data_IF_639157906143
#
_entry.id   IF_639157906143
#
_cell.length_a   1.000
_cell.length_b   1.000
_cell.length_c   1.000
_cell.angle_alpha   90.00
_cell.angle_beta   90.00
_cell.angle_gamma   90.00
#
_symmetry.space_group_name_H-M   'P 1'
#
loop_
_entity.id
_entity.type
_entity.pdbx_description
1 polymer ?
#
# COMPACT_ATOMS: atom_id res chain seq x y z
N UNK A 1 -15.60 9.77 -8.07
CA UNK A 1 -15.91 8.40 -7.79
C UNK A 1 -17.04 8.67 -8.56
N UNK A 2 -17.08 7.87 -9.93
CA UNK A 2 -18.14 7.76 -10.92
C UNK A 2 -18.89 6.71 -11.00
N UNK A 3 -18.61 5.56 -9.92
CA UNK A 3 -19.51 4.32 -9.63
C UNK A 3 -19.24 3.77 -8.91
N UNK A 4 -19.93 2.44 -8.28
CA UNK A 4 -19.66 2.60 -6.88
C UNK A 4 -20.90 1.08 -6.73
N UNK A 5 -20.32 0.50 -5.53
CA UNK A 5 -21.36 -0.85 -4.99
C UNK A 5 -21.29 -0.69 -3.32
N UNK A 6 -22.07 -1.20 -2.84
CA UNK A 6 -22.44 -1.90 -1.37
C UNK A 6 -22.83 -2.73 -1.28
N UNK A 7 -22.31 -3.05 0.12
CA UNK A 7 -22.73 -4.49 0.97
C UNK A 7 -23.10 -4.20 2.30
N UNK A 8 -24.28 -4.40 2.52
CA UNK A 8 -24.59 -3.28 4.01
C UNK A 8 -24.86 -4.18 5.54
N UNK A 9 -24.37 -6.08 5.14
CA UNK A 9 -24.38 -7.18 6.06
C UNK A 9 -23.36 -7.89 6.21
N UNK A 10 -22.47 -7.17 6.35
CA UNK A 10 -20.86 -7.88 6.09
C UNK A 10 -20.88 -8.59 8.02
N UNK A 11 -21.37 -9.44 8.17
CA UNK A 11 -21.55 -10.46 9.62
C UNK A 11 -22.17 -11.10 9.39
N UNK A 12 -21.63 -12.23 10.25
CA UNK A 12 -22.17 -13.79 10.48
C UNK A 12 -22.16 -14.09 11.71
N UNK A 13 -23.52 -14.48 12.08
CA UNK A 13 -23.50 -15.49 13.17
C UNK A 13 -24.01 -16.58 13.33
N UNK A 14 -23.55 -17.62 14.39
CA UNK A 14 -23.95 -18.78 14.53
C UNK A 14 -23.58 -19.70 16.09
N UNK A 15 -24.46 -20.33 16.09
CA UNK A 15 -24.12 -21.20 17.59
C UNK A 15 -22.78 -21.86 17.51
N UNK A 16 -21.65 -22.13 19.17
CA UNK A 16 -20.52 -22.64 19.02
C UNK A 16 -21.11 -22.84 20.25
N UNK A 17 -21.45 -24.73 20.46
CA UNK A 17 -21.89 -25.12 21.64
C UNK A 17 -23.20 -24.59 22.25
N UNK A 18 -23.27 -23.82 23.54
CA UNK A 18 -24.49 -22.94 23.96
C UNK A 18 -24.07 -21.59 24.05
N UNK A 19 -23.36 -21.18 22.76
CA UNK A 19 -22.80 -19.78 23.10
C UNK A 19 -23.52 -19.35 21.68
N UNK A 20 -24.21 -17.85 21.72
CA UNK A 20 -23.96 -17.55 20.03
C UNK A 20 -22.74 -16.81 19.88
N UNK A 21 -22.11 -16.78 19.03
CA UNK A 21 -21.10 -16.04 18.72
C UNK A 21 -21.34 -15.44 17.13
N UNK A 22 -20.68 -14.06 16.99
CA UNK A 22 -20.65 -13.14 16.12
C UNK A 22 -19.30 -13.11 15.73
N UNK A 23 -19.28 -12.85 14.10
CA UNK A 23 -18.06 -12.23 13.68
C UNK A 23 -18.42 -11.08 12.66
N UNK A 24 -18.10 -9.72 12.83
CA UNK A 24 -18.40 -8.47 12.39
C UNK A 24 -16.94 -8.47 11.13
N UNK A 25 -16.65 -7.71 10.05
CA UNK A 25 -15.91 -7.08 9.45
C UNK A 25 -15.95 -5.81 10.14
N UNK A 26 -14.75 -5.23 9.62
CA UNK A 26 -14.39 -3.89 9.93
C UNK A 26 -15.01 -3.13 8.50
N UNK A 27 -15.44 -1.63 8.85
CA UNK A 27 -15.40 -1.03 7.53
C UNK A 27 -14.79 -1.44 6.33
N UNK A 28 -15.12 -1.86 5.21
CA UNK A 28 -13.86 -2.50 4.36
C UNK A 28 -14.18 -1.83 3.25
N UNK A 29 -13.61 -0.46 2.69
CA UNK A 29 -13.38 0.21 1.75
C UNK A 29 -12.89 -0.51 0.60
N UNK A 30 -12.61 -0.60 -0.56
CA UNK A 30 -12.20 -1.21 -1.43
C UNK A 30 -12.33 -0.13 -2.69
N UNK A 31 -10.73 0.41 -2.78
CA UNK A 31 -11.26 1.54 -3.91
C UNK A 31 -10.37 0.98 -5.41
N UNK A 32 -11.20 1.14 -6.55
CA UNK A 32 -10.66 0.55 -7.25
C UNK A 32 -10.31 1.79 -8.64
N UNK A 33 -8.84 2.06 -9.09
CA UNK A 33 -8.69 3.00 -10.09
C UNK A 33 -8.84 2.88 -11.61
N UNK A 34 -9.28 3.71 -12.19
CA UNK A 34 -9.07 3.22 -13.29
C UNK A 34 -8.21 4.56 -14.32
N UNK A 35 -7.40 4.76 -15.03
CA UNK A 35 -6.98 5.26 -16.03
C UNK A 35 -7.06 4.97 -17.74
N UNK A 36 -7.07 6.21 -18.61
CA UNK A 36 -6.63 5.83 -19.55
C UNK A 36 -4.35 6.23 -19.64
N UNK A 37 -4.00 4.98 -20.06
CA UNK A 37 -2.89 4.75 -20.31
C UNK A 37 -2.03 5.88 -21.85
N UNK A 38 -1.16 6.47 -21.51
CA UNK A 38 -0.69 7.30 -22.73
C UNK A 38 0.34 6.28 -23.27
N UNK A 39 1.22 5.97 -22.56
CA UNK A 39 2.43 4.42 -23.15
C UNK A 39 2.22 3.50 -22.15
N UNK A 40 2.28 2.35 -22.35
CA UNK A 40 2.31 1.13 -21.73
C UNK A 40 3.60 0.59 -21.51
N UNK A 41 4.62 1.15 -22.50
CA UNK A 41 6.02 -0.01 -22.70
C UNK A 41 6.81 1.38 -21.25
N UNK A 42 5.88 2.20 -21.03
CA UNK A 42 6.76 3.25 -20.07
C UNK A 42 6.28 2.64 -18.50
N UNK A 43 5.69 1.68 -18.40
CA UNK A 43 5.43 0.97 -17.02
C UNK A 43 6.52 0.63 -16.08
N UNK A 44 6.45 0.64 -15.41
CA UNK A 44 7.47 0.39 -13.82
C UNK A 44 7.50 -0.83 -12.94
N UNK A 45 7.98 -1.74 -12.70
CA UNK A 45 7.81 -2.96 -11.86
C UNK A 45 8.60 -2.49 -10.36
N UNK A 46 8.55 -3.57 -9.46
CA UNK A 46 9.38 -3.68 -8.71
C UNK A 46 10.79 -3.98 -8.67
N UNK A 47 11.01 -4.68 -9.47
CA UNK A 47 12.53 -5.27 -10.37
C UNK A 47 13.42 -4.03 -9.76
N UNK A 48 14.24 -4.27 -9.37
CA UNK A 48 15.47 -3.33 -9.10
C UNK A 48 16.55 -4.18 -9.97
N UNK A 49 17.22 -3.09 -10.60
CA UNK A 49 18.66 -2.98 -11.41
C UNK A 49 19.94 -3.46 -10.88
N UNK A 50 20.81 -3.93 -10.90
CA UNK A 50 22.06 -4.10 -9.98
C UNK A 50 23.11 -3.15 -10.75
N UNK A 51 22.74 -2.51 -12.06
CA UNK A 51 23.44 -1.43 -12.37
C UNK A 51 23.60 -0.44 -10.97
N UNK A 52 24.56 0.42 -10.99
CA UNK A 52 25.14 1.44 -10.20
C UNK A 52 23.51 2.22 -10.06
N UNK A 53 23.08 2.52 -8.44
CA UNK A 53 21.97 2.84 -8.32
C UNK A 53 21.79 3.86 -7.20
N UNK A 54 20.80 3.97 -6.79
CA UNK A 54 20.62 5.04 -5.60
C UNK A 54 18.62 4.44 -5.21
N UNK A 55 18.50 3.68 -3.88
CA UNK A 55 16.72 3.69 -3.37
C UNK A 55 16.67 4.80 -2.41
N UNK A 56 15.54 5.26 -3.17
CA UNK A 56 15.02 6.72 -2.41
C UNK A 56 13.88 6.23 -2.05
N UNK A 57 13.68 6.54 -0.30
CA UNK A 57 12.24 6.58 0.23
C UNK A 57 11.68 7.89 0.02
N UNK A 58 10.54 8.28 -0.08
CA UNK A 58 9.17 9.08 -0.17
C UNK A 58 8.53 8.64 0.71
N UNK A 59 9.00 9.15 1.95
CA UNK A 59 8.14 8.87 3.43
C UNK A 59 6.58 10.02 3.47
N UNK A 60 5.73 9.90 2.72
CA UNK A 60 4.42 10.60 2.99
C UNK A 60 3.89 10.52 4.39
N UNK A 61 3.98 9.87 5.22
CA UNK A 61 3.86 9.44 6.73
C UNK A 61 4.74 10.43 7.23
N UNK A 62 5.45 11.80 6.87
CA UNK A 62 6.33 12.37 7.47
C UNK A 62 6.97 12.12 9.17
N UNK A 63 7.44 11.09 9.00
CA UNK A 63 8.02 10.48 10.28
C UNK A 63 7.05 9.92 10.84
N UNK A 64 5.63 10.02 11.20
CA UNK A 64 4.79 10.03 12.17
C UNK A 64 4.94 8.28 12.48
N UNK A 65 5.33 7.58 11.58
CA UNK A 65 5.70 5.97 11.68
C UNK A 65 4.62 5.24 12.47
N UNK A 66 3.45 5.61 12.23
CA UNK A 66 2.37 5.02 12.99
C UNK A 66 1.72 3.16 12.73
N UNK A 67 1.79 2.59 13.99
CA UNK A 67 1.65 1.07 14.19
C UNK A 67 0.80 0.76 14.07
N UNK A 68 -0.48 1.26 14.60
CA UNK A 68 -1.61 1.06 14.52
C UNK A 68 -2.63 0.58 13.12
N UNK A 69 -3.27 -0.48 13.64
CA UNK A 69 -3.70 -1.23 12.60
C UNK A 69 -2.57 -2.20 11.71
N UNK A 70 -1.53 -2.06 11.30
CA UNK A 70 -0.32 -2.81 10.59
C UNK A 70 -0.38 -4.18 10.71
N UNK A 71 0.12 -4.76 9.81
CA UNK A 71 0.31 -6.14 9.58
C UNK A 71 1.12 -6.46 11.09
N UNK A 72 2.13 -6.06 11.42
CA UNK A 72 2.83 -5.81 12.27
C UNK A 72 2.18 -6.19 13.64
N UNK A 73 0.94 -5.16 13.71
CA UNK A 73 -0.10 -5.08 14.72
C UNK A 73 -0.57 -6.78 15.12
N UNK A 74 -0.76 -6.63 13.58
CA UNK A 74 -1.96 -7.76 13.55
C UNK A 74 -1.01 -9.57 13.96
N UNK A 75 0.18 -9.37 13.46
CA UNK A 75 1.16 -11.11 13.79
C UNK A 75 1.61 -11.12 15.12
N UNK A 76 1.01 -10.02 16.51
CA UNK A 76 1.48 -9.86 17.30
C UNK A 76 -0.35 -9.85 18.27
N UNK A 77 -1.55 -10.11 17.36
CA UNK A 77 -2.86 -10.05 18.22
C UNK A 77 -3.15 -9.19 18.83
N UNK A 78 -2.36 -7.78 18.36
CA UNK A 78 -2.91 -6.06 18.89
C UNK A 78 -3.51 -5.64 17.33
N UNK A 79 -4.41 -4.63 18.15
CA UNK A 79 -4.48 -3.59 17.46
C UNK A 79 -3.68 -2.36 17.26
N UNK A 80 -3.02 -1.94 18.09
CA UNK A 80 -2.14 -0.94 18.12
C UNK A 80 -2.88 0.26 18.91
N UNK A 81 -2.44 1.56 18.57
CA UNK A 81 -2.67 3.12 18.97
C UNK A 81 -3.56 3.59 17.78
N UNK A 82 -2.16 4.55 17.05
CA UNK A 82 -3.00 5.32 15.96
C UNK A 82 -2.47 4.86 14.67
N UNK A 83 -3.10 4.63 13.50
CA UNK A 83 -3.14 4.10 12.69
C UNK A 83 -2.49 5.40 11.37
N UNK A 84 -1.79 4.73 10.50
CA UNK A 84 -1.39 5.60 9.10
C UNK A 84 -2.75 6.43 8.51
N UNK A 85 -2.15 7.65 7.88
CA UNK A 85 -3.36 8.27 7.46
C UNK A 85 -3.04 9.22 6.21
N UNK A 86 -3.93 9.83 5.37
CA UNK A 86 -2.93 10.98 4.68
C UNK A 86 -2.62 12.17 5.45
N UNK A 87 -1.48 12.35 5.73
CA UNK A 87 -1.03 13.31 6.44
C UNK A 87 -0.66 15.09 5.46
N UNK A 88 -0.70 14.69 4.30
CA UNK A 88 -0.75 15.93 3.91
C UNK A 88 -1.29 15.81 2.09
N UNK A 89 -3.11 16.51 1.51
CA UNK A 89 -2.99 15.95 0.34
C UNK A 89 -2.53 16.68 -0.86
N UNK A 90 -1.70 17.91 -0.50
CA UNK A 90 -0.82 18.59 -1.79
C UNK A 90 0.40 17.67 -1.61
N UNK A 91 1.27 17.51 -0.89
CA UNK A 91 1.97 16.46 -1.33
C UNK A 91 1.74 14.70 -1.65
N UNK A 92 0.40 14.25 -1.42
CA UNK A 92 -0.32 13.37 -2.06
C UNK A 92 -0.22 13.46 -3.57
N UNK A 93 -1.14 14.78 -3.93
CA UNK A 93 -0.73 15.24 -5.33
C UNK A 93 0.50 15.00 -6.16
N UNK A 94 1.13 15.88 -5.07
CA UNK A 94 2.56 16.57 -5.74
C UNK A 94 3.47 15.11 -5.99
N UNK A 95 3.08 14.38 -5.28
CA UNK A 95 3.95 12.93 -5.58
C UNK A 95 3.36 12.07 -6.40
N UNK A 96 2.02 12.30 -6.66
CA UNK A 96 1.77 11.67 -7.91
C UNK A 96 1.97 12.07 -9.35
N UNK A 97 2.27 13.33 -9.00
CA UNK A 97 2.59 14.54 -10.27
C UNK A 97 4.22 14.44 -10.69
N UNK A 98 4.89 13.78 -9.99
CA UNK A 98 6.33 13.73 -9.65
C UNK A 98 6.56 12.36 -10.20
N UNK A 99 6.02 11.09 -9.47
CA UNK A 99 6.17 10.20 -10.30
C UNK A 99 5.76 10.18 -11.61
N UNK A 100 4.48 10.49 -12.28
CA UNK A 100 3.98 10.39 -13.87
C UNK A 100 5.45 11.65 -14.59
N UNK A 101 6.22 12.36 -13.81
CA UNK A 101 6.71 13.42 -14.61
C UNK A 101 7.98 12.32 -14.48
N UNK A 102 8.59 11.25 -13.64
CA UNK A 102 9.71 10.73 -13.52
C UNK A 102 9.35 9.16 -14.68
N UNK A 103 8.06 8.85 -14.82
CA UNK A 103 8.16 7.68 -15.65
C UNK A 103 7.98 8.27 -17.17
N UNK A 104 7.68 9.34 -16.96
CA UNK A 104 7.34 10.31 -18.83
C UNK A 104 8.84 10.54 -19.30
N UNK A 105 9.80 10.82 -18.49
CA UNK A 105 11.20 11.29 -18.24
C UNK A 105 12.27 10.03 -18.46
N UNK A 106 11.50 8.31 -18.22
CA UNK A 106 12.45 7.41 -17.85
C UNK A 106 13.55 7.40 -16.99
N UNK A 107 13.36 7.94 -15.84
CA UNK A 107 14.26 8.43 -14.79
C UNK A 107 14.17 7.42 -13.49
N UNK A 108 13.05 6.06 -13.59
CA UNK A 108 13.08 5.40 -12.49
C UNK A 108 13.38 3.92 -12.87
N UNK A 109 14.36 3.12 -12.25
CA UNK A 109 14.22 2.05 -12.92
C UNK A 109 13.41 0.55 -12.31
N UNK A 110 13.03 1.12 -11.01
CA UNK A 110 12.12 0.15 -10.29
C UNK A 110 10.98 1.37 -9.50
N UNK A 111 10.14 0.47 -9.27
CA UNK A 111 9.43 1.48 -7.94
C UNK A 111 8.43 0.26 -7.65
N UNK A 112 8.57 0.55 -6.23
CA UNK A 112 7.17 -0.42 -5.17
C UNK A 112 6.61 0.64 -4.03
N UNK A 113 5.47 0.44 -3.87
CA UNK A 113 5.06 1.14 -3.10
C UNK A 113 4.54 0.90 -1.90
N UNK A 114 4.49 1.58 -0.69
CA UNK A 114 4.60 1.11 1.08
C UNK A 114 3.09 0.75 1.28
N UNK A 115 2.70 -0.30 1.20
CA UNK A 115 1.71 -0.97 1.93
C UNK A 115 1.71 -1.53 3.44
N UNK A 116 1.19 -3.24 3.02
CA UNK A 116 0.98 -4.15 4.16
C UNK A 116 2.86 -4.43 4.48
N UNK A 117 3.15 -4.12 5.54
CA UNK A 117 4.10 -5.16 6.12
C UNK A 117 4.94 -3.67 6.25
N UNK A 118 4.85 -2.62 5.58
CA UNK A 118 5.70 -1.13 5.28
C UNK A 118 6.61 -0.99 4.46
N UNK A 119 8.13 -0.85 5.16
CA UNK A 119 8.80 -0.30 4.30
C UNK A 119 9.69 -1.65 4.04
N UNK A 120 9.87 -2.43 5.14
CA UNK A 120 10.82 -3.69 5.04
C UNK A 120 9.89 -4.85 3.95
N UNK A 121 8.35 -4.91 3.96
CA UNK A 121 8.11 -6.09 2.56
C UNK A 121 8.58 -5.16 1.49
N UNK A 122 8.47 -3.97 1.29
CA UNK A 122 8.77 -3.22 -0.49
C UNK A 122 9.97 -3.34 -0.66
N UNK A 123 11.42 -3.32 0.67
CA UNK A 123 12.07 -3.56 0.00
C UNK A 123 12.53 -4.84 -0.22
N UNK A 124 11.69 -5.80 0.86
CA UNK A 124 12.04 -7.02 0.42
C UNK A 124 11.78 -7.56 -1.20
N UNK A 125 10.40 -7.59 -0.95
CA UNK A 125 9.54 -7.87 -2.33
C UNK A 125 10.15 -6.94 -3.93
N UNK A 126 10.77 -6.08 -3.60
CA UNK A 126 12.07 -5.38 -4.34
C UNK A 126 12.94 -5.92 -4.96
N UNK A 127 13.53 -6.64 -3.94
CA UNK A 127 14.88 -7.62 -4.23
C UNK A 127 14.59 -8.76 -4.10
N UNK A 128 13.24 -9.53 -4.01
CA UNK A 128 13.01 -10.75 -4.31
C UNK A 128 12.47 -10.69 -6.17
N UNK A 129 11.76 -9.62 -6.41
CA UNK A 129 11.25 -9.24 -7.72
C UNK A 129 12.92 -8.93 -8.92
N UNK A 130 14.28 -8.42 -8.14
CA UNK A 130 15.59 -8.15 -8.96
C UNK A 130 16.48 -9.47 -8.72
N UNK A 131 15.94 -10.74 -7.76
CA UNK A 131 17.45 -11.43 -7.45
C UNK A 131 17.82 -11.08 -6.90
N UNK A 132 18.33 -9.86 -6.42
CA UNK A 132 19.90 -9.20 -5.98
C UNK A 132 20.03 -8.96 -4.48
N UNK A 133 20.21 -8.17 -3.85
CA UNK A 133 20.59 -7.44 -2.33
C UNK A 133 20.14 -6.11 -2.65
N UNK A 134 20.50 -5.30 -1.56
CA UNK A 134 19.88 -4.03 -1.07
C UNK A 134 21.29 -3.41 -0.85
#
# INVERSE_FOLDING_TARGET
IPVGKDSMSMKTRWQEGNEEREMTSPLSLVISAFARVEDVRHTITPQLSTEDNALLLIDLGKGNNALGATALAQVYRQLGDKPADVRNVAQLKGFYDAIQALVAQRKLLAYHDRSDGGLLVTLAEMAFAGHCGI
#
